data_IF_928054710797
#
_entry.id   IF_928054710797
#
_cell.length_a   1.000
_cell.length_b   1.000
_cell.length_c   1.000
_cell.angle_alpha   90.00
_cell.angle_beta   90.00
_cell.angle_gamma   90.00
#
_symmetry.space_group_name_H-M   'P 1'
#
loop_
_entity.id
_entity.type
_entity.pdbx_description
1 polymer ?
#
# COMPACT_ATOMS: atom_id res chain seq x y z
N UNK A 1 -16.68 47.06 38.01
CA UNK A 1 -16.27 46.67 39.27
C UNK A 1 -16.94 44.78 39.03
N UNK A 2 -16.07 43.90 38.71
CA UNK A 2 -14.56 43.18 39.26
C UNK A 2 -14.44 42.78 38.37
N UNK A 3 -13.75 42.77 37.14
CA UNK A 3 -12.21 42.00 36.34
C UNK A 3 -11.95 41.19 37.32
N UNK A 4 -12.52 39.85 37.39
CA UNK A 4 -11.58 38.83 38.38
C UNK A 4 -10.40 38.00 37.61
N UNK A 5 -9.13 39.04 37.48
CA UNK A 5 -8.16 38.90 37.07
C UNK A 5 -7.91 37.39 38.15
N UNK A 6 -7.36 36.16 37.61
CA UNK A 6 -6.53 35.26 38.35
C UNK A 6 -5.56 35.01 37.88
N UNK A 7 -4.59 35.42 38.36
CA UNK A 7 -3.12 35.07 38.66
C UNK A 7 -2.00 33.73 37.87
N UNK A 8 -1.67 33.30 37.14
CA UNK A 8 -0.19 32.98 37.03
C UNK A 8 0.55 32.15 38.41
N UNK A 9 0.81 30.89 37.21
CA UNK A 9 1.42 29.88 37.62
C UNK A 9 1.46 28.64 38.46
N UNK A 10 2.23 27.86 37.75
CA UNK A 10 2.51 26.28 38.30
C UNK A 10 2.04 25.20 38.50
N UNK A 11 2.21 23.89 37.60
CA UNK A 11 2.97 23.36 37.80
C UNK A 11 2.97 22.38 36.78
N UNK A 12 3.55 21.90 35.30
CA UNK A 12 4.36 21.13 35.02
C UNK A 12 4.20 19.61 35.48
N UNK A 13 3.20 18.43 34.93
CA UNK A 13 3.45 17.06 35.07
C UNK A 13 2.53 16.91 33.60
N UNK A 14 2.63 15.93 32.61
CA UNK A 14 3.77 15.04 32.80
C UNK A 14 3.85 14.86 30.87
N UNK A 15 4.67 14.96 29.96
CA UNK A 15 5.03 14.71 28.73
C UNK A 15 5.28 13.30 29.42
N UNK A 16 4.43 12.47 29.65
CA UNK A 16 4.39 10.92 29.40
C UNK A 16 3.39 10.19 27.99
N UNK A 17 4.21 10.86 27.00
CA UNK A 17 3.91 10.17 25.66
C UNK A 17 5.51 9.64 25.52
N UNK A 18 4.79 7.74 25.03
CA UNK A 18 5.93 6.88 24.73
C UNK A 18 6.91 7.80 23.29
N UNK A 19 7.51 7.78 23.60
CA UNK A 19 9.04 8.24 22.89
C UNK A 19 8.80 6.66 22.26
N UNK A 20 8.06 6.30 21.41
CA UNK A 20 8.41 5.03 20.11
C UNK A 20 8.80 5.33 19.71
N UNK A 21 10.93 5.35 19.64
CA UNK A 21 11.63 5.33 18.85
C UNK A 21 11.65 4.64 17.56
N UNK A 22 10.68 5.64 16.93
CA UNK A 22 10.92 5.32 15.00
C UNK A 22 12.08 5.15 14.94
N UNK A 23 13.09 3.87 14.50
CA UNK A 23 14.01 3.86 13.89
C UNK A 23 13.96 4.28 12.59
N UNK A 24 14.54 5.69 12.14
CA UNK A 24 14.03 6.00 10.60
C UNK A 24 14.35 5.35 9.66
N UNK A 25 15.12 4.09 9.39
CA UNK A 25 15.58 3.57 8.52
C UNK A 25 15.13 2.05 8.78
N UNK A 26 14.32 1.32 9.06
CA UNK A 26 14.14 0.14 8.91
C UNK A 26 12.79 -0.21 7.98
N UNK A 27 12.65 -0.10 6.35
CA UNK A 27 12.13 -1.09 5.72
C UNK A 27 11.55 -2.20 6.31
N UNK A 28 10.21 -2.26 6.43
CA UNK A 28 9.71 -3.78 7.09
C UNK A 28 9.89 -4.93 6.38
N UNK A 29 10.78 -5.65 6.67
CA UNK A 29 11.20 -6.28 5.99
C UNK A 29 10.08 -7.68 5.87
N UNK A 30 9.62 -7.88 4.97
CA UNK A 30 8.70 -8.90 4.53
C UNK A 30 8.74 -10.60 5.29
N UNK A 31 7.66 -10.82 5.25
CA UNK A 31 8.09 -12.10 5.70
C UNK A 31 8.02 -13.12 4.39
N UNK A 32 8.34 -14.05 4.43
CA UNK A 32 8.58 -15.54 3.41
C UNK A 32 6.79 -15.52 2.94
N UNK A 33 5.85 -15.86 3.44
CA UNK A 33 4.80 -15.57 3.22
C UNK A 33 4.04 -14.49 2.52
N UNK A 34 4.47 -13.34 2.86
CA UNK A 34 3.70 -12.01 2.06
C UNK A 34 4.96 -12.09 1.04
N UNK A 35 6.25 -12.36 0.92
CA UNK A 35 6.75 -12.15 -0.46
C UNK A 35 6.32 -13.54 -1.77
N UNK A 36 5.58 -14.29 -1.05
CA UNK A 36 5.27 -15.55 -1.99
C UNK A 36 3.97 -15.23 -2.78
N UNK A 37 3.34 -14.20 -1.34
CA UNK A 37 1.84 -14.00 -1.72
C UNK A 37 2.09 -12.94 -3.14
N UNK A 38 3.24 -11.64 -3.01
CA UNK A 38 3.28 -11.06 -3.83
C UNK A 38 3.78 -11.62 -5.26
N UNK A 39 4.49 -12.77 -4.87
CA UNK A 39 5.17 -13.15 -6.61
C UNK A 39 3.88 -13.86 -7.05
N UNK A 40 2.99 -14.72 -6.54
CA UNK A 40 2.20 -15.05 -6.84
C UNK A 40 1.00 -14.57 -7.16
N UNK A 41 0.19 -13.16 -6.81
CA UNK A 41 -0.37 -11.76 -7.31
C UNK A 41 0.24 -11.46 -8.64
N UNK A 42 1.52 -10.98 -8.86
CA UNK A 42 1.91 -10.95 -9.67
C UNK A 42 1.37 -11.59 -10.96
N UNK A 43 2.01 -12.62 -10.77
CA UNK A 43 1.53 -13.92 -11.70
C UNK A 43 0.10 -13.88 -12.01
N UNK A 44 -0.86 -14.04 -11.51
CA UNK A 44 -2.35 -14.40 -11.49
C UNK A 44 -2.75 -12.66 -12.03
N UNK A 45 -2.47 -11.64 -11.80
CA UNK A 45 -2.95 -10.52 -12.95
C UNK A 45 -2.33 -10.27 -14.25
N UNK A 46 -1.26 -11.16 -14.10
CA UNK A 46 -0.69 -11.74 -15.64
C UNK A 46 -1.61 -12.29 -16.08
N UNK A 47 -1.62 -13.50 -15.65
CA UNK A 47 -2.99 -14.75 -16.18
C UNK A 47 -3.73 -14.24 -16.47
N UNK A 48 -4.39 -13.21 -15.61
CA UNK A 48 -6.05 -12.65 -16.06
C UNK A 48 -5.81 -11.59 -17.10
N UNK A 49 -5.16 -10.37 -17.30
CA UNK A 49 -4.49 -10.37 -18.46
C UNK A 49 -4.68 -10.30 -19.83
N UNK A 50 -3.47 -11.76 -19.74
CA UNK A 50 -3.66 -12.47 -20.85
C UNK A 50 -4.89 -13.69 -21.49
N UNK A 51 -5.62 -14.24 -20.10
CA UNK A 51 -6.84 -14.95 -20.48
C UNK A 51 -8.00 -13.79 -21.20
N UNK A 52 -8.11 -12.59 -20.74
CA UNK A 52 -9.20 -11.28 -20.70
C UNK A 52 -8.47 -10.70 -22.51
N UNK A 53 -7.23 -10.49 -23.11
CA UNK A 53 -6.58 -10.85 -24.06
C UNK A 53 -7.59 -11.85 -25.12
N UNK A 54 -7.63 -13.06 -25.23
CA UNK A 54 -7.34 -14.01 -25.65
C UNK A 54 -9.27 -13.73 -26.09
N UNK A 55 -9.94 -13.19 -24.37
CA UNK A 55 -11.58 -13.69 -24.61
C UNK A 55 -11.56 -12.24 -25.24
N UNK A 56 -11.07 -11.22 -25.45
CA UNK A 56 -11.35 -10.17 -26.31
C UNK A 56 -11.26 -10.81 -27.95
N UNK A 57 -10.26 -11.25 -28.27
CA UNK A 57 -9.59 -11.44 -29.39
C UNK A 57 -10.82 -13.26 -30.31
N UNK A 58 -11.52 -13.70 -29.37
CA UNK A 58 -12.25 -14.72 -29.62
C UNK A 58 -13.59 -14.50 -29.64
N UNK A 59 -14.06 -13.31 -28.69
CA UNK A 59 -15.46 -12.94 -28.65
C UNK A 59 -16.09 -11.71 -28.77
N UNK A 60 -14.64 -10.98 -29.49
CA UNK A 60 -15.12 -9.61 -29.57
C UNK A 60 -15.80 -8.09 -28.69
N UNK A 61 -15.99 -8.74 -27.73
CA UNK A 61 -16.94 -8.10 -26.56
C UNK A 61 -16.02 -7.13 -25.90
N UNK A 62 -16.21 -5.62 -25.75
CA UNK A 62 -15.39 -4.36 -25.31
C UNK A 62 -14.94 -4.95 -23.66
N UNK A 63 -16.01 -5.64 -23.21
CA UNK A 63 -15.66 -5.62 -21.75
C UNK A 63 -14.55 -6.37 -21.32
N UNK A 64 -14.16 -7.25 -22.26
CA UNK A 64 -12.97 -8.30 -21.90
C UNK A 64 -11.23 -7.37 -22.34
N UNK A 65 -11.24 -6.27 -23.65
CA UNK A 65 -10.36 -5.19 -23.43
C UNK A 65 -10.47 -4.54 -22.20
N UNK A 66 -11.41 -3.76 -22.09
CA UNK A 66 -11.30 -2.76 -20.40
C UNK A 66 -10.64 -3.70 -19.49
N UNK A 67 -11.00 -4.98 -19.00
CA UNK A 67 -10.81 -5.84 -17.98
C UNK A 67 -9.37 -6.21 -17.91
N UNK A 68 -8.94 -5.92 -19.24
CA UNK A 68 -7.22 -6.60 -19.72
C UNK A 68 -6.50 -5.12 -19.29
N UNK A 69 -7.14 -3.68 -19.67
CA UNK A 69 -6.26 -2.69 -19.56
C UNK A 69 -6.16 -2.60 -18.39
N UNK A 70 -7.35 -2.64 -17.35
CA UNK A 70 -7.20 -2.74 -15.84
C UNK A 70 -6.15 -3.57 -15.34
N UNK A 71 -6.00 -4.79 -15.67
CA UNK A 71 -4.94 -5.78 -15.11
C UNK A 71 -3.38 -5.41 -15.29
N UNK A 72 -3.20 -5.18 -16.60
CA UNK A 72 -2.08 -3.93 -16.98
C UNK A 72 -1.45 -3.54 -15.93
N UNK A 73 -2.78 -2.35 -15.25
CA UNK A 73 -2.51 -1.99 -13.94
C UNK A 73 -2.11 -2.54 -12.63
N UNK A 74 -3.40 -3.46 -12.96
CA UNK A 74 -2.74 -4.28 -11.59
C UNK A 74 -1.26 -4.78 -10.95
N UNK A 75 -0.82 -5.75 -12.63
CA UNK A 75 0.97 -5.86 -12.62
C UNK A 75 1.83 -4.80 -12.34
N UNK A 76 1.29 -3.69 -12.94
CA UNK A 76 2.16 -2.41 -12.40
C UNK A 76 2.19 -1.90 -11.25
N UNK A 77 1.01 -2.02 -10.31
CA UNK A 77 1.27 -1.88 -9.49
C UNK A 77 1.82 -2.91 -8.21
N UNK A 78 1.71 -4.09 -8.68
CA UNK A 78 2.66 -5.10 -7.55
C UNK A 78 4.13 -5.12 -7.72
N UNK A 79 4.24 -5.03 -9.40
CA UNK A 79 5.48 -4.79 -9.69
C UNK A 79 6.02 -3.27 -8.81
N UNK A 80 5.52 -2.40 -8.51
CA UNK A 80 6.07 -1.07 -8.29
C UNK A 80 6.02 -1.67 -6.62
N UNK A 81 5.23 -2.18 -5.84
CA UNK A 81 5.32 -2.82 -4.73
C UNK A 81 6.37 -3.29 -4.53
N UNK A 82 6.59 -4.56 -5.04
CA UNK A 82 8.18 -5.22 -4.78
C UNK A 82 9.25 -4.54 -4.82
N UNK A 83 9.23 -3.71 -5.86
CA UNK A 83 10.43 -2.75 -6.08
C UNK A 83 10.63 -1.94 -4.85
N UNK A 84 9.97 -1.48 -3.64
CA UNK A 84 9.92 -0.66 -2.72
C UNK A 84 10.66 -1.89 -1.46
N UNK A 85 10.42 -2.63 -2.12
CA UNK A 85 10.88 -4.05 -0.82
C UNK A 85 12.13 -4.45 -0.81
N UNK A 86 12.98 -4.07 -2.96
CA UNK A 86 13.77 -4.62 -3.15
C UNK A 86 13.51 -5.87 -3.83
N UNK A 87 12.76 -6.37 -3.89
CA UNK A 87 12.04 -7.85 -4.32
C UNK A 87 11.77 -7.81 -5.60
N UNK A 88 11.87 -7.28 -6.45
CA UNK A 88 11.19 -7.31 -8.24
C UNK A 88 12.20 -7.77 -8.94
#
# INVERSE_FOLDING_TARGET
MKKLLIPILIILVSLGGCQKSENPNTSPVLSEAELATLLFTREEEKLAHDVYIYAFETYGISIFQNIANSESQHVAAVLNLMSSYSVA
#
